data_IF_275504995471
#
_entry.id   IF_275504995471
#
_cell.length_a   1.000
_cell.length_b   1.000
_cell.length_c   1.000
_cell.angle_alpha   90.00
_cell.angle_beta   90.00
_cell.angle_gamma   90.00
#
_symmetry.space_group_name_H-M   'P 1'
#
loop_
_entity.id
_entity.type
_entity.pdbx_description
1 polymer ?
#
# COMPACT_ATOMS: atom_id res chain seq x y z
N UNK A 1 -8.97 -5.84 -10.95
CA UNK A 1 -7.94 -5.39 -11.04
C UNK A 1 -6.97 -5.24 -9.86
N UNK A 2 -6.24 -5.43 -9.36
CA UNK A 2 -5.25 -5.58 -8.33
C UNK A 2 -4.22 -4.53 -8.15
N UNK A 3 -4.13 -3.66 -6.90
CA UNK A 3 -2.97 -2.35 -6.93
C UNK A 3 -2.40 -2.38 -5.56
N UNK A 4 -1.39 -2.72 -5.71
CA UNK A 4 -0.43 -3.03 -4.91
C UNK A 4 0.79 -1.78 -4.49
N UNK A 5 0.51 -0.89 -3.67
CA UNK A 5 1.57 0.17 -3.16
C UNK A 5 3.09 0.08 -3.65
N UNK A 6 3.15 -0.91 -3.00
CA UNK A 6 4.74 -1.46 -3.36
C UNK A 6 5.40 -2.30 -4.45
N UNK A 7 4.10 -2.16 -5.52
CA UNK A 7 4.39 -2.92 -6.84
C UNK A 7 4.43 -1.23 -7.75
N UNK A 8 3.44 -0.96 -7.57
CA UNK A 8 2.69 0.57 -8.15
C UNK A 8 3.50 1.81 -8.03
N UNK A 9 4.28 1.94 -6.68
CA UNK A 9 5.50 2.68 -6.31
C UNK A 9 6.69 2.21 -6.07
N UNK A 10 7.52 2.76 -7.28
CA UNK A 10 8.67 2.44 -7.01
C UNK A 10 9.43 3.50 -5.34
N UNK A 11 10.01 2.16 -4.90
CA UNK A 11 10.45 2.65 -3.78
C UNK A 11 11.71 3.58 -3.93
N UNK A 12 12.05 4.85 -3.05
CA UNK A 12 12.96 5.76 -3.55
C UNK A 12 13.58 6.33 -4.72
N UNK A 13 12.11 6.27 -5.31
CA UNK A 13 11.58 6.89 -6.39
C UNK A 13 11.23 8.17 -6.51
N UNK A 14 11.94 9.30 -6.55
CA UNK A 14 11.03 10.98 -6.22
C UNK A 14 9.95 11.26 -7.03
N UNK A 15 10.42 10.43 -8.60
CA UNK A 15 9.50 11.02 -9.81
C UNK A 15 8.47 9.96 -9.91
N UNK A 16 8.63 9.00 -9.68
CA UNK A 16 7.89 7.67 -9.34
C UNK A 16 6.30 7.95 -9.02
N UNK A 17 7.14 8.44 -7.55
CA UNK A 17 5.70 9.14 -6.55
C UNK A 17 5.08 10.00 -6.65
N UNK A 18 5.78 11.16 -7.31
CA UNK A 18 4.83 12.05 -8.04
C UNK A 18 3.74 11.59 -8.26
N UNK A 19 4.35 10.84 -9.14
CA UNK A 19 3.22 10.30 -10.71
C UNK A 19 2.25 9.80 -10.29
N UNK A 20 2.94 8.69 -9.49
CA UNK A 20 1.43 7.21 -8.91
C UNK A 20 0.85 8.06 -7.68
N UNK A 21 1.64 8.61 -6.44
CA UNK A 21 1.06 9.42 -5.65
C UNK A 21 -0.30 10.00 -6.13
N UNK A 22 -0.06 11.06 -6.92
CA UNK A 22 -1.03 11.83 -7.45
C UNK A 22 -2.28 11.32 -8.52
N UNK A 23 -2.51 9.84 -8.13
CA UNK A 23 -3.45 9.20 -8.76
C UNK A 23 -3.90 8.02 -7.44
N UNK A 24 -3.26 8.14 -6.55
CA UNK A 24 -3.52 7.25 -5.45
C UNK A 24 -4.93 7.11 -4.81
N UNK A 25 -5.46 8.95 -4.24
CA UNK A 25 -7.09 8.73 -3.99
C UNK A 25 -7.53 8.86 -4.97
N UNK A 26 -7.35 8.55 -5.87
CA UNK A 26 -8.83 8.69 -6.87
C UNK A 26 -8.57 6.66 -6.94
N UNK A 27 -7.77 5.97 -7.17
CA UNK A 27 -7.90 4.12 -6.96
C UNK A 27 -7.97 3.57 -6.00
N UNK A 28 -7.74 4.21 -4.51
CA UNK A 28 -8.58 4.13 -3.17
C UNK A 28 -10.17 4.42 -3.31
N UNK A 29 -10.01 5.45 -3.42
CA UNK A 29 -11.64 5.87 -3.24
C UNK A 29 -12.69 4.74 -4.72
N UNK A 30 -11.97 3.89 -5.85
CA UNK A 30 -12.59 3.68 -6.64
C UNK A 30 -12.38 2.20 -6.44
N UNK A 31 -11.92 1.69 -5.43
CA UNK A 31 -11.58 0.28 -5.04
C UNK A 31 -12.79 -0.49 -4.52
N UNK A 32 -12.83 -1.56 -4.72
CA UNK A 32 -14.32 -2.65 -3.67
C UNK A 32 -13.86 -2.63 -2.38
N UNK A 33 -12.36 -2.51 -1.94
CA UNK A 33 -12.23 -3.02 -0.67
C UNK A 33 -10.52 -2.42 -0.36
N UNK A 34 -10.19 -2.04 0.15
CA UNK A 34 -8.03 -1.62 0.49
C UNK A 34 -8.33 -2.43 1.77
N UNK A 35 -7.17 -2.83 1.48
CA UNK A 35 -6.48 -3.67 2.68
C UNK A 35 -4.85 -3.57 3.06
N UNK A 36 -4.69 -2.88 4.13
CA UNK A 36 -3.54 -2.31 4.74
C UNK A 36 -3.44 -2.92 5.82
N UNK A 37 -1.58 -3.23 6.27
CA UNK A 37 -1.03 -3.55 7.35
C UNK A 37 -0.27 -2.93 8.57
N UNK A 38 -1.49 -1.90 8.87
CA UNK A 38 -0.70 -0.93 9.49
C UNK A 38 -0.22 -1.29 10.62
N UNK A 39 -0.52 -2.22 11.18
CA UNK A 39 0.50 -2.60 12.53
C UNK A 39 1.76 -3.14 11.95
N UNK A 40 2.11 -3.37 10.82
CA UNK A 40 3.22 -4.18 10.21
C UNK A 40 4.58 -3.12 10.32
N UNK A 41 5.49 -3.38 10.64
CA UNK A 41 6.28 -1.90 10.71
C UNK A 41 7.79 -2.00 9.42
N UNK A 42 7.14 -3.14 8.50
CA UNK A 42 7.62 -3.28 7.30
C UNK A 42 7.34 -4.02 6.56
N UNK A 43 7.07 -4.43 4.69
CA UNK A 43 6.70 -4.62 3.97
C UNK A 43 7.19 -6.13 4.32
N UNK A 44 8.36 -6.71 5.12
CA UNK A 44 8.37 -7.80 5.76
C UNK A 44 7.64 -8.59 6.15
N UNK A 45 6.76 -8.02 6.97
CA UNK A 45 5.69 -8.50 7.89
C UNK A 45 4.65 -8.87 7.49
N UNK A 46 3.96 -9.54 8.13
CA UNK A 46 2.42 -10.11 7.32
C UNK A 46 1.34 -9.07 8.42
N UNK A 47 -0.50 -9.08 7.63
CA UNK A 47 -0.96 -8.40 7.75
C UNK A 47 -1.44 -8.92 9.13
N UNK A 48 -1.43 -9.70 9.85
CA UNK A 48 -2.10 -10.57 10.83
C UNK A 48 -1.37 -10.34 11.95
N UNK A 49 -1.74 -10.25 13.07
CA UNK A 49 -1.09 -10.17 14.49
C UNK A 49 -1.25 -11.38 15.63
N UNK A 50 -0.69 -11.86 16.30
CA UNK A 50 -0.63 -13.16 17.22
C UNK A 50 -1.45 -12.49 18.12
N UNK A 51 -2.93 -13.71 18.76
CA UNK A 51 -4.17 -12.98 19.15
C UNK A 51 -3.71 -13.62 20.59
N UNK A 52 -2.79 -13.59 21.11
CA UNK A 52 -2.47 -14.22 22.46
C UNK A 52 -1.29 -13.49 23.27
N UNK A 53 -1.62 -12.59 23.01
CA UNK A 53 -0.35 -11.14 23.45
C UNK A 53 -0.68 -10.56 24.42
#
# INVERSE_FOLDING_TARGET
YLWIDSLCIVQDSTSDWQQESSIMGKVYSSAYCSIAAVGAKNGNEGLFSDRNL
#
